data_IF_918572651234
#
_entry.id   IF_918572651234
#
_cell.length_a   1.000
_cell.length_b   1.000
_cell.length_c   1.000
_cell.angle_alpha   90.00
_cell.angle_beta   90.00
_cell.angle_gamma   90.00
#
_symmetry.space_group_name_H-M   'P 1'
#
loop_
_entity.id
_entity.type
_entity.pdbx_description
1 polymer ?
#
# COMPACT_ATOMS: atom_id res chain seq x y z
N UNK A 1 9.42 -11.29 -2.09
CA UNK A 1 8.09 -12.36 -1.52
C UNK A 1 7.08 -13.20 -2.31
N UNK A 2 7.00 -14.28 -2.10
CA UNK A 2 5.63 -14.92 -2.58
C UNK A 2 5.13 -15.73 -1.33
N UNK A 3 3.80 -15.44 -1.02
CA UNK A 3 3.21 -16.31 -0.03
C UNK A 3 2.26 -16.80 -0.87
N UNK A 4 1.73 -18.34 -0.62
CA UNK A 4 0.34 -19.07 -1.16
C UNK A 4 -0.10 -19.77 0.04
N UNK A 5 -1.33 -19.72 0.21
CA UNK A 5 -1.64 -20.44 1.58
C UNK A 5 -2.84 -21.07 0.32
N UNK A 6 -4.23 -21.37 1.39
CA UNK A 6 -5.21 -21.73 1.45
C UNK A 6 -6.18 -20.96 0.48
N UNK A 7 -6.28 -19.36 1.24
CA UNK A 7 -7.32 -18.38 0.71
C UNK A 7 -6.72 -17.58 0.00
N UNK A 8 -5.49 -17.33 -0.38
CA UNK A 8 -4.81 -16.44 -1.26
C UNK A 8 -3.08 -16.74 -1.67
N UNK A 9 -2.72 -15.83 -2.72
CA UNK A 9 -2.07 -15.49 -3.74
C UNK A 9 -0.97 -14.22 -3.19
N UNK A 10 -0.14 -13.91 -3.21
CA UNK A 10 0.43 -12.85 -2.70
C UNK A 10 1.53 -12.72 -2.97
N UNK A 11 2.04 -11.46 -4.10
CA UNK A 11 3.31 -10.90 -4.11
C UNK A 11 3.63 -10.01 -3.43
N UNK A 12 4.79 -9.69 -2.71
CA UNK A 12 5.36 -8.64 -1.88
C UNK A 12 6.64 -8.18 -3.03
N UNK A 13 7.25 -6.74 -2.77
CA UNK A 13 8.82 -6.69 -3.14
C UNK A 13 8.89 -5.23 -2.79
N UNK A 14 10.00 -5.05 -1.80
CA UNK A 14 10.68 -3.89 -1.76
C UNK A 14 11.37 -3.30 -2.77
N UNK A 15 11.77 -4.28 -4.10
CA UNK A 15 12.41 -3.55 -5.01
C UNK A 15 11.21 -3.27 -6.05
N UNK A 16 10.50 -2.16 -6.18
CA UNK A 16 9.40 -1.93 -6.82
C UNK A 16 10.33 -0.95 -7.78
N UNK A 17 9.65 -1.00 -9.54
CA UNK A 17 10.50 -0.27 -9.93
C UNK A 17 9.38 0.27 -11.01
N UNK A 18 8.12 -0.21 -11.00
CA UNK A 18 7.00 0.48 -11.71
C UNK A 18 6.08 -0.84 -11.80
N UNK A 19 4.28 -0.40 -12.13
CA UNK A 19 3.64 -1.19 -11.78
C UNK A 19 2.97 -2.12 -12.66
N UNK A 20 3.60 -1.96 -13.89
CA UNK A 20 3.58 -2.62 -15.01
C UNK A 20 4.37 -3.79 -14.99
N UNK A 21 5.31 -3.65 -14.21
CA UNK A 21 6.82 -4.71 -14.43
C UNK A 21 5.97 -5.48 -13.34
N UNK A 22 5.67 -5.13 -11.91
CA UNK A 22 5.46 -5.76 -10.49
C UNK A 22 3.88 -6.15 -10.93
N UNK A 23 2.87 -6.22 -11.95
CA UNK A 23 1.65 -6.43 -12.45
C UNK A 23 1.78 -7.48 -13.26
N UNK A 24 2.91 -7.03 -14.32
CA UNK A 24 2.97 -8.45 -15.15
C UNK A 24 3.98 -9.80 -14.48
N UNK A 25 4.26 -9.36 -13.02
CA UNK A 25 5.26 -10.75 -12.45
C UNK A 25 4.25 -11.35 -11.40
N UNK A 26 3.55 -10.56 -11.26
CA UNK A 26 2.05 -11.16 -10.26
C UNK A 26 1.52 -12.44 -11.33
N UNK A 27 1.13 -12.05 -12.16
CA UNK A 27 -0.11 -12.30 -13.37
C UNK A 27 0.16 -13.91 -13.33
N UNK A 28 1.89 -13.64 -13.71
CA UNK A 28 2.20 -14.68 -14.40
C UNK A 28 1.83 -15.93 -13.11
N UNK A 29 2.28 -15.45 -12.09
CA UNK A 29 2.33 -16.28 -10.52
C UNK A 29 0.94 -16.45 -10.36
N UNK A 30 -0.12 -15.59 -10.85
CA UNK A 30 -1.46 -16.14 -10.45
C UNK A 30 -1.87 -17.28 -11.82
N UNK A 31 -1.36 -17.49 -12.96
CA UNK A 31 -1.68 -17.87 -14.01
C UNK A 31 -1.45 -19.44 -13.47
N UNK A 32 0.10 -19.40 -12.96
CA UNK A 32 0.75 -20.60 -12.78
C UNK A 32 -0.10 -21.27 -12.30
N UNK A 33 -0.29 -20.70 -10.47
CA UNK A 33 -0.96 -21.12 -9.24
C UNK A 33 -2.34 -21.90 -10.05
N UNK A 34 -3.06 -21.07 -10.31
CA UNK A 34 -4.60 -21.21 -10.97
C UNK A 34 -4.65 -22.31 -11.77
N UNK A 35 -3.49 -22.69 -12.43
CA UNK A 35 -3.69 -23.71 -13.60
C UNK A 35 -3.51 -24.91 -12.78
N UNK A 36 -2.57 -25.24 -12.06
CA UNK A 36 -1.76 -25.74 -11.28
C UNK A 36 -2.97 -26.55 -10.22
N UNK A 37 -3.94 -25.76 -9.98
CA UNK A 37 -5.27 -25.66 -9.00
C UNK A 37 -6.28 -26.25 -9.53
N UNK A 38 -6.36 -26.04 -11.29
CA UNK A 38 -7.71 -25.94 -11.54
C UNK A 38 -8.16 -24.91 -11.60
N UNK A 39 -8.24 -23.67 -11.09
CA UNK A 39 -8.69 -22.65 -10.33
C UNK A 39 -8.68 -21.78 -12.02
N UNK A 40 -8.50 -21.69 -12.73
CA UNK A 40 -9.26 -20.92 -13.83
C UNK A 40 -10.11 -21.52 -14.46
N UNK A 41 -10.67 -22.90 -14.15
CA UNK A 41 -12.09 -23.04 -14.48
C UNK A 41 -12.38 -23.48 -13.17
N UNK A 42 -12.02 -23.81 -12.40
CA UNK A 42 -13.49 -23.69 -10.86
C UNK A 42 -13.45 -22.73 -10.03
N UNK A 43 -12.19 -21.99 -10.22
CA UNK A 43 -11.78 -21.43 -9.10
C UNK A 43 -12.94 -20.10 -8.93
N UNK A 44 -13.08 -19.64 -8.11
CA UNK A 44 -13.68 -18.28 -7.80
C UNK A 44 -12.94 -16.88 -6.96
N UNK A 45 -12.54 -16.13 -7.36
CA UNK A 45 -11.62 -15.16 -7.17
C UNK A 45 -12.94 -13.76 -6.62
N UNK A 46 -12.74 -13.86 -4.95
CA UNK A 46 -13.35 -12.82 -4.26
C UNK A 46 -13.05 -11.88 -3.64
N UNK A 47 -11.60 -11.35 -3.58
CA UNK A 47 -10.73 -9.82 -3.39
C UNK A 47 -9.52 -10.52 -4.01
N UNK A 48 -9.54 -9.12 -5.10
CA UNK A 48 -8.49 -8.35 -5.47
C UNK A 48 -7.68 -7.31 -4.62
N UNK A 49 -6.46 -6.74 -4.30
CA UNK A 49 -6.24 -6.10 -3.62
C UNK A 49 -4.40 -5.72 -4.05
N UNK A 50 -4.35 -4.37 -3.72
CA UNK A 50 -3.27 -3.68 -4.13
C UNK A 50 -2.71 -2.78 -2.94
N UNK A 51 -1.75 -3.03 -2.15
CA UNK A 51 -1.51 -2.30 -1.12
C UNK A 51 0.15 -1.63 -1.17
N UNK A 52 0.41 -0.54 -1.10
CA UNK A 52 1.49 0.17 -1.43
C UNK A 52 2.15 1.13 -0.15
N UNK A 53 3.31 0.60 0.57
CA UNK A 53 4.40 0.74 2.15
C UNK A 53 5.15 1.75 1.85
N UNK A 54 4.97 3.23 1.93
CA UNK A 54 5.94 3.81 2.16
C UNK A 54 6.39 4.37 2.99
N UNK A 55 7.81 5.00 3.20
CA UNK A 55 8.49 5.34 4.21
C UNK A 55 8.81 6.68 3.70
N UNK A 56 8.64 7.50 4.68
CA UNK A 56 8.91 9.11 4.87
C UNK A 56 10.19 8.96 5.58
N UNK A 57 11.41 10.06 5.29
CA UNK A 57 12.36 10.06 6.03
C UNK A 57 13.14 11.29 6.05
N UNK A 58 13.30 12.27 7.09
CA UNK A 58 14.28 12.79 6.94
C UNK A 58 15.57 12.93 5.89
N UNK A 59 15.36 14.15 4.66
CA UNK A 59 16.54 14.05 3.92
C UNK A 59 17.68 14.81 4.02
N UNK A 60 17.73 15.99 5.23
CA UNK A 60 18.53 16.78 5.10
C UNK A 60 17.99 17.02 6.91
N UNK A 61 18.68 18.09 7.51
CA UNK A 61 18.64 18.09 9.03
C UNK A 61 17.34 19.44 9.51
N UNK A 62 17.57 20.01 8.33
CA UNK A 62 16.09 20.97 8.29
C UNK A 62 15.14 20.45 8.14
N UNK A 63 14.84 18.95 7.75
CA UNK A 63 13.57 18.55 6.89
C UNK A 63 12.33 17.70 8.17
N UNK A 64 11.38 17.83 7.75
CA UNK A 64 10.13 17.74 9.04
C UNK A 64 9.46 16.46 8.18
N UNK A 65 8.98 15.71 8.49
CA UNK A 65 7.86 14.35 8.56
C UNK A 65 6.91 15.37 8.04
N UNK A 66 6.38 16.54 8.75
CA UNK A 66 5.38 16.82 8.06
C UNK A 66 4.89 17.60 6.86
N UNK A 67 6.36 18.22 6.50
CA UNK A 67 6.57 18.78 5.16
C UNK A 67 5.96 17.93 3.97
N UNK A 68 6.33 16.52 4.25
CA UNK A 68 5.74 15.72 3.24
C UNK A 68 4.34 15.35 3.13
N UNK A 69 3.41 15.75 4.06
CA UNK A 69 2.29 15.42 4.20
C UNK A 69 1.48 16.48 4.21
N UNK A 70 -0.13 16.13 3.77
CA UNK A 70 -1.26 17.14 3.29
C UNK A 70 -1.43 17.67 5.63
N UNK A 71 -1.35 18.87 5.31
CA UNK A 71 -1.98 19.23 6.92
C UNK A 71 -2.94 18.33 7.92
N UNK A 72 -3.86 18.03 6.91
CA UNK A 72 -5.02 17.32 7.63
C UNK A 72 -4.03 15.48 8.28
N UNK A 73 -3.56 14.96 7.85
CA UNK A 73 -2.46 14.06 8.22
C UNK A 73 -1.47 14.17 8.55
N UNK A 74 -0.78 15.55 9.50
CA UNK A 74 0.03 15.49 10.13
C UNK A 74 -0.06 15.57 11.86
N UNK A 75 -0.92 15.12 12.24
CA UNK A 75 -1.49 14.91 13.48
C UNK A 75 -2.21 15.77 14.74
N UNK A 76 -2.60 15.89 15.57
CA UNK A 76 -2.51 17.08 16.72
C UNK A 76 -1.78 17.84 17.00
N UNK A 77 -1.86 19.09 16.66
CA UNK A 77 -1.20 20.55 17.79
C UNK A 77 -1.29 20.41 19.15
N UNK A 78 -0.44 20.18 20.20
CA UNK A 78 -0.71 20.93 21.40
C UNK A 78 0.03 21.06 22.13
N UNK A 79 -0.08 22.80 22.77
CA UNK A 79 0.75 23.53 23.02
C UNK A 79 1.33 23.19 24.46
N UNK A 80 0.72 22.19 25.48
CA UNK A 80 1.37 21.50 26.33
C UNK A 80 2.43 20.22 25.89
N UNK A 81 3.20 20.14 24.66
CA UNK A 81 4.06 19.10 23.70
C UNK A 81 5.08 19.75 24.38
N UNK A 82 5.79 18.64 25.27
CA UNK A 82 7.21 19.52 25.39
C UNK A 82 8.91 19.14 24.05
N UNK A 83 8.02 17.80 23.31
CA UNK A 83 9.02 17.23 22.28
C UNK A 83 8.35 17.72 20.90
N UNK A 84 8.93 18.16 19.98
CA UNK A 84 8.48 18.21 18.40
C UNK A 84 8.32 16.60 17.87
N UNK A 85 8.76 15.93 18.14
CA UNK A 85 8.75 13.97 18.18
C UNK A 85 7.37 13.74 18.20
N UNK A 86 6.40 13.89 17.31
CA UNK A 86 4.75 13.24 17.36
C UNK A 86 5.00 11.80 17.28
N UNK A 87 4.12 11.33 17.71
CA UNK A 87 3.73 10.21 17.57
C UNK A 87 2.01 9.91 17.71
N UNK A 88 1.81 9.20 16.66
CA UNK A 88 0.33 9.50 15.95
C UNK A 88 -0.01 7.91 15.07
N UNK A 89 -1.01 7.46 14.70
CA UNK A 89 -1.92 6.84 13.59
C UNK A 89 -2.85 7.56 13.39
N UNK A 90 -3.04 7.86 12.40
CA UNK A 90 -4.33 8.08 11.73
C UNK A 90 -4.54 7.01 10.39
N UNK A 91 -6.22 6.58 10.06
CA UNK A 91 -6.95 5.66 9.28
C UNK A 91 -7.93 6.68 9.10
N UNK A 92 -8.46 6.44 7.36
CA UNK A 92 -9.53 6.73 6.95
C UNK A 92 -9.38 5.63 6.16
N UNK A 93 -11.21 5.29 6.08
CA UNK A 93 -10.93 3.79 4.95
C UNK A 93 -12.40 4.72 4.37
N UNK A 94 -12.60 4.34 2.91
CA UNK A 94 -13.88 4.97 2.00
C UNK A 94 -13.92 3.96 0.91
N UNK A 95 -15.61 4.09 0.50
CA UNK A 95 -15.77 3.28 -0.56
C UNK A 95 -14.81 4.31 -2.01
N UNK A 96 -14.27 3.63 -3.17
CA UNK A 96 -14.13 3.85 -4.32
C UNK A 96 -14.73 3.47 -5.29
N UNK A 97 -14.93 4.38 -6.26
CA UNK A 97 -15.67 4.05 -8.02
C UNK A 97 -14.67 3.54 -9.09
N UNK A 98 -14.46 2.31 -9.05
CA UNK A 98 -13.49 1.50 -9.71
C UNK A 98 -14.18 1.44 -11.32
N UNK A 99 -15.61 1.35 -11.24
CA UNK A 99 -16.70 1.42 -12.87
C UNK A 99 -17.81 1.87 -12.20
N UNK A 100 -19.11 2.34 -13.16
CA UNK A 100 -20.26 2.41 -12.87
C UNK A 100 -20.80 1.63 -11.81
N UNK A 101 -20.90 -0.32 -11.69
CA UNK A 101 -21.27 -1.07 -11.25
C UNK A 101 -20.05 -1.51 -10.09
N UNK A 102 -19.31 -1.30 -9.92
CA UNK A 102 -18.28 -1.98 -9.12
C UNK A 102 -16.83 -1.09 -8.67
N UNK A 103 -17.36 -1.09 -6.96
CA UNK A 103 -16.78 -0.19 -6.15
C UNK A 103 -16.05 -0.66 -5.50
N UNK A 104 -14.98 -0.27 -5.26
CA UNK A 104 -13.33 -1.14 -4.59
C UNK A 104 -13.62 0.14 -2.95
N UNK A 105 -12.80 -0.20 -2.17
CA UNK A 105 -12.15 0.65 -0.59
C UNK A 105 -11.10 0.96 -0.52
N UNK A 106 -10.51 1.92 0.08
CA UNK A 106 -9.72 2.31 -0.28
C UNK A 106 -9.51 2.85 1.17
N UNK A 107 -8.32 1.97 2.39
CA UNK A 107 -7.76 2.59 3.02
C UNK A 107 -6.20 3.03 3.06
N UNK A 108 -6.49 4.02 4.20
CA UNK A 108 -5.04 4.91 4.07
C UNK A 108 -4.91 5.09 5.49
N UNK A 109 -3.46 4.54 6.05
CA UNK A 109 -2.78 5.04 7.20
C UNK A 109 -1.49 5.54 7.06
N UNK A 110 -1.53 6.50 8.30
CA UNK A 110 -0.55 7.11 8.46
C UNK A 110 0.27 6.59 10.00
N UNK A 111 1.36 5.98 10.21
CA UNK A 111 1.94 5.82 10.90
C UNK A 111 3.39 5.99 11.54
N UNK A 112 3.38 6.90 12.45
CA UNK A 112 4.83 7.52 12.96
C UNK A 112 5.38 7.50 13.98
N UNK A 113 6.26 7.50 14.34
CA UNK A 113 7.29 7.67 15.42
C UNK A 113 6.97 6.38 16.30
N UNK A 114 6.73 5.41 16.27
CA UNK A 114 6.80 4.20 16.62
C UNK A 114 8.08 3.09 16.03
N UNK A 115 8.85 3.19 17.58
CA UNK A 115 10.42 3.13 17.48
C UNK A 115 10.65 1.50 16.97
N UNK A 116 11.39 1.67 15.69
CA UNK A 116 11.61 0.23 15.35
C UNK A 116 10.50 -0.26 14.37
N UNK A 117 9.70 0.30 13.55
CA UNK A 117 8.54 -0.04 12.89
C UNK A 117 9.03 0.66 11.45
N UNK A 118 9.40 -0.16 11.11
CA UNK A 118 9.72 0.24 9.52
C UNK A 118 8.58 -0.77 8.54
N UNK A 119 7.73 -1.60 8.88
CA UNK A 119 7.06 -1.78 8.28
C UNK A 119 5.35 -1.91 8.86
N UNK A 120 4.42 -2.00 8.18
CA UNK A 120 3.03 -2.13 8.96
C UNK A 120 3.50 -3.75 10.01
N UNK A 121 2.70 -3.49 11.34
CA UNK A 121 3.13 -5.02 11.86
C UNK A 121 2.82 -6.33 11.13
N UNK A 122 1.61 -6.30 10.09
CA UNK A 122 1.28 -7.56 9.89
C UNK A 122 1.64 -7.83 8.74
N UNK A 123 2.77 -6.96 8.09
CA UNK A 123 3.82 -7.32 7.22
C UNK A 123 5.28 -7.90 7.49
N UNK A 124 5.56 -7.51 9.08
CA UNK A 124 6.18 -8.12 9.66
C UNK A 124 6.78 -9.32 9.93
N UNK A 125 5.89 -10.29 9.72
CA UNK A 125 6.25 -11.59 10.12
C UNK A 125 6.24 -12.71 9.04
N UNK A 126 6.47 -11.37 7.43
CA UNK A 126 6.79 -12.36 5.71
C UNK A 126 7.58 -11.08 5.57
N UNK A 127 7.89 -9.44 6.81
CA UNK A 127 8.98 -8.81 5.43
C UNK A 127 9.61 -9.28 4.31
N UNK A 128 9.71 -8.47 3.62
CA UNK A 128 10.87 -8.95 2.16
C UNK A 128 12.36 -8.59 2.61
N UNK A 129 13.00 -9.62 2.13
CA UNK A 129 14.55 -9.38 1.93
C UNK A 129 14.82 -8.40 1.31
N UNK A 130 16.05 -7.77 1.72
CA UNK A 130 16.77 -5.96 1.45
C UNK A 130 15.71 -5.21 1.53
N UNK A 131 15.58 -4.92 2.64
CA UNK A 131 14.49 -3.88 3.53
C UNK A 131 15.53 -2.98 4.06
N UNK A 132 15.79 -1.80 4.56
CA UNK A 132 16.69 -0.74 4.64
C UNK A 132 16.68 -1.32 6.32
N UNK A 133 17.09 -1.69 7.27
CA UNK A 133 17.06 -1.66 8.65
C UNK A 133 17.28 0.09 9.45
N UNK A 134 16.24 0.39 9.78
CA UNK A 134 16.39 1.30 10.73
C UNK A 134 16.68 1.70 12.15
N UNK A 135 17.34 2.39 12.35
CA UNK A 135 17.84 2.92 13.61
C UNK A 135 16.29 3.30 14.35
N UNK A 136 16.34 2.58 15.22
CA UNK A 136 14.81 2.54 16.47
C UNK A 136 14.92 4.01 16.79
N UNK A 137 15.89 5.03 16.73
CA UNK A 137 15.10 6.59 17.04
C UNK A 137 15.41 7.10 16.23
N UNK A 138 15.52 6.71 14.95
CA UNK A 138 15.25 7.70 13.84
C UNK A 138 13.64 8.00 13.77
N UNK A 139 13.37 9.14 13.21
CA UNK A 139 12.20 9.70 13.35
C UNK A 139 11.59 9.29 11.67
N UNK A 140 10.97 8.35 11.32
CA UNK A 140 10.27 7.91 10.56
C UNK A 140 8.66 8.16 10.39
N UNK A 141 8.54 7.91 9.46
CA UNK A 141 6.07 8.22 9.11
C UNK A 141 6.41 7.05 8.15
N UNK A 142 5.08 6.06 8.15
CA UNK A 142 4.63 4.81 6.98
C UNK A 142 3.83 6.04 6.41
N UNK A 143 3.42 5.71 4.90
CA UNK A 143 2.29 6.09 4.46
C UNK A 143 1.77 4.58 4.38
N UNK A 144 0.93 3.74 4.71
CA UNK A 144 -0.15 2.39 3.92
C UNK A 144 -1.30 3.00 3.48
N UNK A 145 -0.91 2.38 2.39
CA UNK A 145 -2.16 2.63 0.97
C UNK A 145 -2.76 1.30 0.81
N UNK A 146 -3.69 0.41 0.92
CA UNK A 146 -4.06 -0.50 0.83
C UNK A 146 -5.82 -0.32 0.06
N UNK A 147 -5.58 -0.61 -0.81
CA UNK A 147 -6.64 -0.50 -1.65
C UNK A 147 -7.33 -2.18 -2.79
N UNK A 148 -8.87 -2.31 -2.29
CA UNK A 148 -9.46 -3.79 -2.69
C UNK A 148 -10.53 -3.31 -2.99
N UNK A 149 -10.74 -4.64 -4.40
CA UNK A 149 -12.15 -5.00 -4.51
C UNK A 149 -12.33 -6.26 -3.59
N UNK A 150 -14.06 -6.17 -3.11
CA UNK A 150 -14.46 -7.79 -2.89
C UNK A 150 -15.62 -8.28 -3.76
N UNK A 151 -15.73 -9.12 -4.44
CA UNK A 151 -16.89 -9.62 -5.26
C UNK A 151 -16.75 -10.57 -5.14
N UNK A 152 -17.30 -11.27 -6.93
CA UNK A 152 -16.79 -12.84 -7.36
C UNK A 152 -16.61 -12.74 -8.68
N UNK A 153 -15.69 -13.10 -8.91
CA UNK A 153 -15.34 -13.48 -10.36
C UNK A 153 -14.88 -14.89 -10.71
N UNK A 154 -15.29 -15.38 -11.79
CA UNK A 154 -15.29 -17.25 -12.01
C UNK A 154 -16.86 -17.61 -11.49
N UNK A 155 -17.22 -18.91 -12.18
CA UNK A 155 -15.91 -19.85 -12.46
C UNK A 155 -15.24 -19.30 -14.51
N UNK A 156 -14.48 -20.00 -15.11
CA UNK A 156 -13.93 -19.36 -16.23
C UNK A 156 -13.12 -17.74 -16.04
N UNK A 157 -11.89 -18.30 -15.29
CA UNK A 157 -10.98 -16.96 -15.03
C UNK A 157 -10.55 -15.86 -15.86
N UNK A 158 -11.10 -14.60 -15.76
CA UNK A 158 -10.96 -13.63 -16.71
C UNK A 158 -9.81 -12.54 -16.37
N UNK A 159 -8.59 -12.81 -16.80
CA UNK A 159 -7.05 -12.81 -16.73
C UNK A 159 -7.30 -10.78 -16.76
N UNK A 160 -7.94 -10.53 -18.11
CA UNK A 160 -8.56 -8.93 -18.43
C UNK A 160 -9.18 -8.64 -17.21
N UNK A 161 -10.41 -8.80 -16.70
CA UNK A 161 -10.98 -8.07 -16.11
C UNK A 161 -9.87 -8.16 -14.92
N UNK A 162 -9.34 -9.13 -14.67
CA UNK A 162 -8.57 -8.86 -12.96
C UNK A 162 -7.50 -7.86 -13.41
N UNK A 163 -6.78 -7.81 -14.44
CA UNK A 163 -5.86 -6.81 -15.20
C UNK A 163 -6.48 -5.41 -15.16
N UNK A 164 -7.94 -4.92 -15.72
CA UNK A 164 -8.74 -3.72 -15.10
C UNK A 164 -9.34 -3.77 -14.02
N UNK A 165 -9.35 -4.17 -13.38
CA UNK A 165 -9.04 -3.84 -11.42
C UNK A 165 -8.28 -3.41 -11.23
N UNK A 166 -7.21 -4.29 -11.58
CA UNK A 166 -5.74 -3.77 -10.82
C UNK A 166 -5.50 -2.29 -11.18
N UNK A 167 -5.62 -2.09 -12.61
CA UNK A 167 -4.97 -0.57 -12.97
C UNK A 167 -6.04 -0.11 -12.44
N UNK A 168 -7.58 0.31 -12.31
CA UNK A 168 -8.00 1.00 -11.49
C UNK A 168 -8.02 0.87 -10.24
N UNK A 169 -7.44 0.11 -9.21
CA UNK A 169 -7.11 0.15 -8.02
C UNK A 169 -6.14 0.81 -8.12
N UNK A 170 -4.53 0.96 -8.94
CA UNK A 170 -3.42 1.51 -8.90
C UNK A 170 -3.37 2.60 -8.70
N UNK A 171 -4.43 2.95 -10.12
CA UNK A 171 -4.35 4.39 -10.89
C UNK A 171 -5.14 5.43 -9.77
N UNK A 172 -6.23 4.70 -8.61
CA UNK A 172 -6.70 5.64 -7.54
C UNK A 172 -6.03 5.47 -6.46
N UNK A 173 -5.09 4.65 -6.21
CA UNK A 173 -3.92 5.00 -5.26
C UNK A 173 -3.11 6.29 -5.75
N UNK A 174 -2.24 5.66 -6.56
CA UNK A 174 -1.63 7.35 -7.08
C UNK A 174 -2.40 8.21 -6.79
N UNK A 175 -4.02 8.60 -7.68
CA UNK A 175 -4.25 9.57 -7.62
C UNK A 175 -4.40 10.39 -6.18
N UNK A 176 -4.98 9.04 -4.97
CA UNK A 176 -5.05 9.32 -3.88
C UNK A 176 -3.85 10.49 -3.29
N UNK A 177 -2.50 9.37 -3.73
CA UNK A 177 -1.21 9.61 -2.69
C UNK A 177 -0.80 11.17 -2.71
N UNK A 178 -1.32 11.37 -4.74
CA UNK A 178 -0.33 12.89 -5.29
C UNK A 178 -1.66 14.25 -4.74
N UNK A 179 -2.72 13.36 -4.25
CA UNK A 179 -3.80 14.29 -4.63
C UNK A 179 -3.75 15.00 -2.83
N UNK A 180 -4.35 13.89 -1.96
CA UNK A 180 -4.73 14.01 -0.64
C UNK A 180 -3.68 13.76 0.56
N UNK A 181 -2.97 12.79 0.37
CA UNK A 181 -1.96 12.52 1.00
C UNK A 181 -0.24 13.28 0.97
N UNK A 182 0.13 13.49 0.13
CA UNK A 182 1.44 13.99 -0.19
C UNK A 182 1.20 15.24 -0.59
N UNK A 183 2.04 16.58 0.33
CA UNK A 183 2.27 17.54 -0.44
C UNK A 183 2.82 17.84 -1.53
N UNK A 184 2.51 18.99 -1.88
CA UNK A 184 3.45 19.70 -3.55
C UNK A 184 5.10 19.41 -2.99
N UNK A 185 5.44 20.35 -1.83
CA UNK A 185 6.60 19.96 -1.26
C UNK A 185 7.23 18.58 -1.46
N UNK A 186 6.71 17.58 -0.39
CA UNK A 186 6.90 16.05 -0.56
C UNK A 186 7.19 15.51 -1.50
N UNK A 187 5.92 15.77 -2.67
CA UNK A 187 6.20 15.34 -4.26
C UNK A 187 7.87 15.57 -4.84
N UNK A 188 7.78 16.83 -4.44
CA UNK A 188 9.67 17.47 -4.91
C UNK A 188 10.69 16.67 -4.18
N UNK A 189 10.27 16.36 -2.71
CA UNK A 189 11.79 15.68 -2.26
C UNK A 189 11.36 14.17 -2.57
N UNK A 190 10.49 13.88 -3.09
CA UNK A 190 10.50 12.60 -3.36
C UNK A 190 10.94 12.31 -4.38
N UNK A 191 11.48 13.26 -6.02
CA UNK A 191 12.38 12.95 -6.73
C UNK A 191 13.47 12.40 -6.51
#
# INVERSE_FOLDING_TARGET
>A
VVLIDQGQILLQTTKYTGFELFFAEYLKLVSLVMAITEHDEYGICTRLGLRYVDQIRKQTADDTIESYLRPELQGMECSEYTDTRKQYTLSTIGKTMLSPETNGTLAIRIIRGERGLDLPPDLLAAAPAGRAILSPDEDIALIDMDHYWDGSLGPGFDEKRMEELFYRLHDTIIRGFHRSVVSEEGIEKWK
#
